data_IF_455334725904
#
_entry.id   IF_455334725904
#
_cell.length_a   1.000
_cell.length_b   1.000
_cell.length_c   1.000
_cell.angle_alpha   90.00
_cell.angle_beta   90.00
_cell.angle_gamma   90.00
#
_symmetry.space_group_name_H-M   'P 1'
#
loop_
_entity.id
_entity.type
_entity.pdbx_description
1 polymer ?
#
# COMPACT_ATOMS: atom_id res chain seq x y z
N UNK A 1 -1.57 9.57 -5.49
CA UNK A 1 -0.62 10.43 -5.72
C UNK A 1 0.18 9.63 -6.95
N UNK A 2 1.21 10.35 -6.93
CA UNK A 2 2.92 9.74 -7.98
C UNK A 2 3.59 10.08 -7.24
N UNK A 3 4.46 9.11 -6.51
CA UNK A 3 5.93 9.38 -6.23
C UNK A 3 6.88 8.33 -6.75
N UNK A 4 8.20 8.84 -6.71
CA UNK A 4 8.85 8.35 -6.92
C UNK A 4 9.56 6.77 -6.13
N UNK A 5 9.53 5.53 -6.41
CA UNK A 5 9.56 4.70 -5.66
C UNK A 5 11.29 3.89 -5.83
N UNK A 6 12.06 4.07 -5.03
CA UNK A 6 13.11 3.62 -5.61
C UNK A 6 13.68 2.28 -5.65
N UNK A 7 12.94 1.56 -4.39
CA UNK A 7 12.77 -0.12 -4.76
C UNK A 7 12.11 -0.55 -6.12
N UNK A 8 10.86 -0.05 -6.30
CA UNK A 8 10.33 -0.36 -7.68
C UNK A 8 11.47 -0.30 -8.67
N UNK A 9 12.15 1.05 -8.77
CA UNK A 9 13.04 1.32 -10.00
C UNK A 9 14.17 0.44 -10.28
N UNK A 10 15.03 0.13 -8.53
CA UNK A 10 15.89 -1.12 -8.45
C UNK A 10 15.23 -2.23 -8.56
N UNK A 11 14.56 -2.81 -8.53
CA UNK A 11 13.57 -4.11 -8.82
C UNK A 11 13.61 -3.93 -9.96
N UNK A 12 12.69 -2.81 -10.94
CA UNK A 12 12.66 -3.04 -12.42
C UNK A 12 14.07 -3.51 -13.47
N UNK A 13 15.24 -2.77 -12.80
CA UNK A 13 16.38 -2.62 -13.16
C UNK A 13 17.49 -3.95 -13.19
N UNK A 14 16.96 -4.25 -12.26
CA UNK A 14 17.43 -5.83 -12.21
C UNK A 14 16.75 -7.26 -12.99
N UNK A 15 15.44 -6.62 -12.98
CA UNK A 15 14.90 -7.62 -13.89
C UNK A 15 15.51 -7.81 -15.35
N UNK A 16 15.89 -6.69 -16.03
CA UNK A 16 16.26 -6.51 -17.08
C UNK A 16 17.40 -7.49 -17.35
N UNK A 17 17.29 -8.52 -18.71
CA UNK A 17 17.87 -9.13 -19.06
C UNK A 17 19.58 -9.18 -18.77
N UNK A 18 20.09 -8.04 -19.50
CA UNK A 18 21.06 -7.36 -19.63
C UNK A 18 22.12 -7.43 -18.26
N UNK A 19 21.12 -7.68 -17.55
CA UNK A 19 21.47 -6.95 -16.28
C UNK A 19 21.52 -8.10 -14.82
N UNK A 20 21.22 -9.19 -15.78
CA UNK A 20 21.45 -10.63 -14.93
C UNK A 20 22.53 -11.05 -14.71
N UNK A 21 23.39 -12.03 -13.31
CA UNK A 21 24.12 -12.36 -12.79
C UNK A 21 25.15 -11.07 -12.88
N UNK A 22 25.16 -9.60 -13.26
CA UNK A 22 25.53 -8.39 -12.68
C UNK A 22 25.45 -8.21 -11.00
N UNK A 23 26.81 -7.33 -10.83
CA UNK A 23 27.02 -7.29 -9.49
C UNK A 23 26.28 -6.11 -9.39
N UNK A 24 25.83 -5.12 -8.26
CA UNK A 24 25.10 -4.05 -8.46
C UNK A 24 26.04 -3.22 -9.23
N UNK A 25 27.52 -3.05 -8.74
CA UNK A 25 28.41 -1.96 -9.21
C UNK A 25 28.47 -2.23 -10.87
N UNK A 26 28.34 -3.33 -11.33
CA UNK A 26 28.67 -3.30 -12.67
C UNK A 26 26.93 -3.27 -13.78
N UNK A 27 26.32 -2.58 -12.71
CA UNK A 27 25.05 -2.06 -13.82
C UNK A 27 25.09 -0.49 -14.16
N UNK A 28 24.80 -0.19 -15.16
CA UNK A 28 24.56 1.30 -15.46
C UNK A 28 23.23 2.36 -15.20
N UNK A 29 23.62 2.22 -13.91
CA UNK A 29 22.22 2.60 -13.36
C UNK A 29 22.19 4.28 -14.18
N UNK A 30 22.86 5.07 -14.98
CA UNK A 30 22.07 6.18 -15.63
C UNK A 30 21.65 5.86 -17.35
N UNK A 31 21.71 4.91 -17.14
CA UNK A 31 21.19 4.83 -18.73
C UNK A 31 19.49 4.97 -18.46
N UNK A 32 18.89 4.32 -17.28
CA UNK A 32 17.44 3.56 -16.76
C UNK A 32 16.80 5.40 -16.97
N UNK A 33 15.54 5.25 -17.11
CA UNK A 33 14.73 6.58 -16.57
C UNK A 33 14.21 6.51 -15.57
N UNK A 34 13.64 7.37 -14.56
CA UNK A 34 13.45 7.50 -13.17
C UNK A 34 11.68 7.06 -13.08
N UNK A 35 11.14 7.26 -14.66
CA UNK A 35 10.15 7.21 -14.56
C UNK A 35 9.75 5.55 -14.32
N UNK A 36 10.02 4.28 -14.35
CA UNK A 36 10.52 3.24 -14.18
C UNK A 36 9.97 2.96 -12.46
N UNK A 37 10.12 3.93 -11.47
CA UNK A 37 10.07 3.65 -10.47
C UNK A 37 9.03 4.54 -9.76
N UNK A 38 8.30 5.43 -11.02
CA UNK A 38 7.13 6.06 -10.59
C UNK A 38 5.72 5.69 -9.98
N UNK A 39 5.08 5.23 -8.93
CA UNK A 39 3.85 4.90 -8.38
C UNK A 39 3.25 5.29 -8.37
N UNK A 40 2.39 4.73 -8.33
CA UNK A 40 0.59 5.33 -8.27
C UNK A 40 0.29 5.18 -6.91
N UNK A 41 0.07 5.78 -5.81
CA UNK A 41 0.07 5.67 -4.35
C UNK A 41 -1.13 6.42 -3.46
N UNK A 42 -1.96 6.23 -2.01
CA UNK A 42 -2.38 6.98 -1.43
C UNK A 42 -1.29 7.59 -0.90
N UNK A 43 -2.04 8.74 -0.03
CA UNK A 43 -1.75 9.66 0.98
C UNK A 43 -1.26 9.13 1.99
N UNK A 44 -0.15 9.11 2.67
CA UNK A 44 0.07 8.65 3.55
C UNK A 44 1.35 9.29 4.32
N UNK A 45 1.62 9.35 5.67
CA UNK A 45 2.73 9.27 6.42
C UNK A 45 3.00 8.38 7.71
N UNK A 46 4.05 8.53 8.20
CA UNK A 46 4.38 7.39 9.48
C UNK A 46 3.89 8.45 10.76
N UNK A 47 3.21 7.94 11.90
CA UNK A 47 3.02 7.59 13.05
C UNK A 47 4.31 7.69 13.82
N UNK A 48 4.92 9.02 13.46
CA UNK A 48 5.97 9.56 14.16
C UNK A 48 5.64 10.58 15.51
N UNK A 49 4.42 11.97 15.19
CA UNK A 49 4.07 12.30 16.29
C UNK A 49 2.95 11.62 17.27
N UNK A 50 3.01 12.39 18.74
CA UNK A 50 1.98 11.92 19.59
C UNK A 50 1.29 12.99 19.46
N UNK A 51 -0.05 12.47 18.18
CA UNK A 51 -1.13 12.88 18.06
C UNK A 51 -2.38 11.73 17.60
N UNK A 52 -3.80 12.03 17.66
CA UNK A 52 -4.27 11.33 17.27
C UNK A 52 -4.17 10.70 16.03
N UNK A 53 -4.36 9.28 15.65
CA UNK A 53 -4.00 9.00 14.07
C UNK A 53 -4.70 9.88 12.72
N UNK A 54 -6.14 9.81 13.07
CA UNK A 54 -6.97 10.69 12.49
C UNK A 54 -6.62 12.04 12.23
N UNK A 55 -5.65 13.24 13.20
CA UNK A 55 -5.28 14.29 12.95
C UNK A 55 -3.91 13.92 11.83
N UNK A 56 -2.96 12.90 12.59
CA UNK A 56 -1.50 12.62 12.06
C UNK A 56 -2.12 12.20 10.19
N UNK A 57 -3.53 11.93 9.96
CA UNK A 57 -4.12 11.23 8.67
C UNK A 57 -4.37 12.74 7.67
N UNK A 58 -5.08 13.56 8.44
CA UNK A 58 -5.02 14.93 7.94
C UNK A 58 -3.99 15.80 7.75
N UNK A 59 -3.13 15.74 8.44
CA UNK A 59 -1.98 16.74 8.16
C UNK A 59 -0.94 16.09 6.51
N UNK A 60 -1.20 14.56 6.78
CA UNK A 60 -0.56 14.26 5.53
C UNK A 60 -1.48 14.83 4.08
N UNK A 61 -2.61 14.84 4.63
CA UNK A 61 -4.01 15.45 3.51
C UNK A 61 -3.09 16.78 2.81
N UNK A 62 -3.01 17.83 4.00
CA UNK A 62 -2.55 18.81 4.01
C UNK A 62 -1.63 19.26 3.25
N UNK A 63 -0.37 18.13 3.14
CA UNK A 63 0.93 18.52 3.14
C UNK A 63 1.13 17.95 1.47
N UNK A 64 0.37 16.71 1.29
CA UNK A 64 0.81 15.90 0.09
C UNK A 64 -0.50 16.42 -0.86
N UNK A 65 -1.35 16.46 -0.16
CA UNK A 65 -2.85 16.94 -1.16
C UNK A 65 -3.27 18.36 -1.22
N UNK A 66 -2.58 18.90 0.00
CA UNK A 66 -3.43 20.64 -0.36
C UNK A 66 -4.84 20.46 0.24
N UNK A 67 -5.12 19.76 1.01
CA UNK A 67 -6.77 20.10 1.65
C UNK A 67 -6.87 20.02 3.05
N UNK A 68 -7.45 20.66 3.48
CA UNK A 68 -7.87 20.79 4.88
C UNK A 68 -9.32 20.09 5.00
N UNK A 69 -9.16 18.19 5.68
CA UNK A 69 -10.54 17.84 5.95
C UNK A 69 -10.74 17.91 7.34
N UNK A 70 -11.78 18.20 8.14
CA UNK A 70 -12.12 17.83 9.33
C UNK A 70 -11.81 16.25 9.70
N UNK A 71 -11.91 16.37 11.31
CA UNK A 71 -11.46 15.18 11.96
C UNK A 71 -13.12 14.26 11.30
N UNK A 72 -14.08 14.56 11.97
CA UNK A 72 -15.54 14.46 12.08
C UNK A 72 -15.71 13.76 10.50
N UNK A 73 -14.93 14.38 9.41
CA UNK A 73 -15.18 13.96 8.07
C UNK A 73 -14.22 12.23 7.46
N UNK A 74 -13.22 11.98 8.80
CA UNK A 74 -12.32 10.94 8.18
C UNK A 74 -13.40 9.79 8.68
N UNK A 75 -12.99 8.55 7.68
CA UNK A 75 -14.16 7.13 7.82
C UNK A 75 -13.19 6.64 8.07
N UNK A 76 -12.08 5.59 9.11
CA UNK A 76 -11.15 4.53 9.24
C UNK A 76 -12.31 3.21 8.38
N UNK A 77 -11.55 3.06 7.32
CA UNK A 77 -11.98 1.92 6.86
C UNK A 77 -11.14 0.63 7.11
N UNK A 78 -9.54 0.37 7.55
CA UNK A 78 -8.93 -0.84 7.73
C UNK A 78 -7.80 -0.08 8.23
N UNK A 79 -7.44 -1.34 9.21
CA UNK A 79 -6.10 -1.54 9.61
C UNK A 79 -5.59 -2.89 9.94
N UNK A 80 -4.70 -3.11 8.76
CA UNK A 80 -3.75 -3.86 8.47
C UNK A 80 -2.47 -4.30 8.21
N UNK A 81 -1.56 -5.41 8.55
CA UNK A 81 -0.37 -5.22 8.71
C UNK A 81 0.25 -5.65 6.98
N UNK A 82 1.26 -4.33 7.08
CA UNK A 82 1.86 -4.05 5.84
C UNK A 82 3.38 -4.35 5.57
N UNK A 83 4.05 -4.86 4.82
CA UNK A 83 5.55 -5.34 4.78
C UNK A 83 5.47 -6.57 5.83
N UNK A 84 4.55 -7.51 6.21
CA UNK A 84 4.53 -8.53 6.65
C UNK A 84 6.17 -9.23 6.87
N UNK A 85 6.93 -9.06 5.83
CA UNK A 85 7.72 -10.18 5.41
C UNK A 85 9.31 -9.59 6.01
N UNK A 86 9.03 -7.87 6.26
CA UNK A 86 10.60 -7.23 6.56
C UNK A 86 10.02 -6.18 7.50
N UNK A 87 9.16 -5.48 7.91
CA UNK A 87 9.01 -4.63 9.00
C UNK A 87 8.11 -4.63 10.02
N UNK A 88 6.55 -5.61 9.10
CA UNK A 88 5.51 -6.26 10.30
C UNK A 88 4.77 -4.91 10.67
N UNK A 89 4.92 -3.96 10.14
CA UNK A 89 4.46 -2.14 9.96
C UNK A 89 2.97 -2.29 10.06
N UNK A 90 1.74 -1.43 10.85
CA UNK A 90 0.58 -1.23 10.70
C UNK A 90 0.35 -0.10 9.80
N UNK A 91 -0.79 -0.69 8.99
CA UNK A 91 -1.63 0.93 8.34
C UNK A 91 -2.87 0.73 8.60
N UNK A 92 -3.33 2.19 8.80
CA UNK A 92 -4.44 2.74 9.14
C UNK A 92 -5.74 3.08 8.12
N UNK A 93 -5.54 2.54 7.45
CA UNK A 93 -6.59 3.08 6.09
C UNK A 93 -8.01 4.51 6.88
N UNK A 94 -7.95 5.23 6.16
CA UNK A 94 -8.93 6.35 6.03
C UNK A 94 -9.60 6.81 4.83
N UNK A 95 -10.60 7.20 4.64
CA UNK A 95 -11.43 7.77 3.84
C UNK A 95 -11.83 8.80 3.99
N UNK A 96 -11.92 9.85 3.23
CA UNK A 96 -12.72 11.17 2.93
C UNK A 96 -13.14 11.45 1.78
N UNK A 97 -14.60 12.76 1.80
CA UNK A 97 -14.57 13.14 0.59
C UNK A 97 -13.87 14.56 0.64
N UNK A 98 -13.87 15.01 -0.40
CA UNK A 98 -13.46 16.36 -0.59
C UNK A 98 -13.72 17.30 -1.69
N UNK A 99 -13.88 18.32 -1.80
CA UNK A 99 -14.01 19.55 -2.96
C UNK A 99 -13.61 20.72 -2.86
N UNK A 100 -13.70 21.78 -3.90
CA UNK A 100 -12.38 22.49 -3.91
C UNK A 100 -12.74 23.68 -2.84
N UNK A 101 -13.48 23.30 -2.06
CA UNK A 101 -13.50 24.28 -0.99
C UNK A 101 -12.83 24.28 0.38
N UNK A 102 -12.31 23.13 0.40
CA UNK A 102 -11.45 22.10 1.27
C UNK A 102 -10.28 23.12 0.71
N UNK A 103 -9.61 23.05 -0.64
CA UNK A 103 -8.45 23.15 -1.27
C UNK A 103 -7.25 24.46 -0.61
N UNK A 104 -6.64 24.21 -0.22
CA UNK A 104 -5.34 25.52 0.56
C UNK A 104 -4.39 25.48 0.57
N UNK A 105 -3.65 24.39 -0.73
CA UNK A 105 -2.38 24.95 -1.37
C UNK A 105 -2.28 23.67 -2.45
N UNK A 106 -1.75 23.55 -3.37
CA UNK A 106 -1.37 22.42 -4.31
C UNK A 106 -0.90 21.27 -3.67
N UNK A 107 -0.81 20.79 -2.79
CA UNK A 107 0.47 19.81 -2.23
C UNK A 107 1.24 19.79 -2.51
N UNK A 108 2.22 18.59 -2.67
CA UNK A 108 3.24 18.29 -3.28
C UNK A 108 4.47 17.31 -2.46
N UNK A 109 4.06 17.30 -0.96
CA UNK A 109 4.65 16.73 -0.15
C UNK A 109 5.58 18.31 -0.02
N UNK A 110 6.64 17.80 0.93
CA UNK A 110 7.87 18.26 1.90
C UNK A 110 9.29 18.35 1.52
N UNK A 111 9.29 19.38 0.24
CA UNK A 111 10.79 19.67 -0.40
C UNK A 111 12.23 19.62 0.45
N UNK A 112 12.20 19.64 1.77
CA UNK A 112 13.38 20.24 2.39
C UNK A 112 13.33 18.21 3.65
N UNK A 113 12.58 17.90 3.47
CA UNK A 113 12.44 16.06 3.01
C UNK A 113 12.80 15.06 1.67
N UNK A 114 13.35 16.02 0.91
CA UNK A 114 13.56 15.27 -0.44
C UNK A 114 12.44 14.67 -0.88
N UNK A 115 10.79 14.80 -0.52
CA UNK A 115 9.50 14.48 -0.63
C UNK A 115 9.09 15.27 -2.06
N UNK A 116 8.77 14.48 -2.89
CA UNK A 116 8.26 14.50 -4.16
C UNK A 116 6.85 14.40 -4.96
N UNK A 117 6.10 14.65 -4.61
CA UNK A 117 4.52 14.13 -5.10
C UNK A 117 4.39 14.75 -6.08
N UNK A 118 3.27 14.10 -7.15
CA UNK A 118 2.45 14.86 -7.81
C UNK A 118 1.08 14.17 -7.32
N UNK A 119 0.11 14.97 -6.91
CA UNK A 119 -0.90 14.62 -6.79
C UNK A 119 -1.87 14.66 -8.17
N UNK A 120 -2.83 13.55 -8.13
CA UNK A 120 -3.71 12.78 -9.28
C UNK A 120 -5.14 12.84 -8.95
N UNK A 121 -5.76 13.22 -9.47
CA UNK A 121 -7.26 13.01 -9.78
C UNK A 121 -7.52 12.18 -10.78
N UNK A 122 -8.35 10.92 -10.48
CA UNK A 122 -8.81 9.92 -11.34
C UNK A 122 -10.43 9.71 -11.20
N UNK A 123 -10.75 9.56 -12.87
CA UNK A 123 -12.49 9.36 -13.11
C UNK A 123 -12.38 7.84 -12.17
N UNK A 124 -14.20 7.29 -12.16
CA UNK A 124 -14.70 5.97 -11.61
C UNK A 124 -13.86 4.77 -12.78
N UNK A 125 -13.79 5.44 -14.27
CA UNK A 125 -13.21 4.80 -15.25
C UNK A 125 -11.72 4.66 -15.46
N UNK A 126 -11.13 5.74 -15.30
CA UNK A 126 -9.81 5.32 -14.94
C UNK A 126 -9.10 4.70 -13.78
N UNK A 127 -9.49 4.64 -12.78
CA UNK A 127 -9.59 3.83 -11.30
C UNK A 127 -9.95 2.08 -11.60
N UNK A 128 -11.30 2.06 -12.65
CA UNK A 128 -11.18 0.81 -12.88
C UNK A 128 -10.51 0.50 -13.94
N UNK A 129 -10.17 0.92 -15.20
CA UNK A 129 -9.04 0.23 -15.99
C UNK A 129 -7.70 0.44 -15.44
N UNK A 130 -7.19 1.08 -13.72
CA UNK A 130 -6.18 1.01 -13.44
C UNK A 130 -6.25 -0.49 -12.94
N UNK A 131 -7.12 -1.13 -12.16
CA UNK A 131 -7.68 -1.95 -11.24
C UNK A 131 -7.54 -3.31 -12.41
N UNK A 132 -8.02 -3.26 -13.62
CA UNK A 132 -7.81 -4.34 -14.31
C UNK A 132 -6.68 -3.88 -15.27
N UNK A 133 -5.50 -3.35 -14.68
CA UNK A 133 -4.39 -3.40 -15.77
C UNK A 133 -3.57 -4.76 -14.55
N UNK A 134 -3.14 -5.63 -15.97
CA UNK A 134 -2.35 -6.84 -15.13
C UNK A 134 -0.95 -6.43 -14.28
N UNK A 135 -0.69 -5.43 -14.33
CA UNK A 135 0.76 -5.51 -13.25
C UNK A 135 0.64 -3.59 -13.35
N UNK A 136 -0.07 -3.04 -12.37
CA UNK A 136 -0.19 -1.90 -11.79
C UNK A 136 0.99 -1.77 -11.43
N UNK A 137 1.91 -0.66 -11.62
CA UNK A 137 3.04 0.07 -10.39
C UNK A 137 2.28 0.85 -9.20
N UNK A 138 1.66 0.13 -8.29
CA UNK A 138 1.36 0.15 -6.93
C UNK A 138 1.14 -0.50 -5.85
N UNK A 139 1.10 0.27 -4.61
CA UNK A 139 1.41 -1.07 -3.40
C UNK A 139 0.04 -1.37 -3.32
N UNK A 140 -0.18 -2.95 -2.87
CA UNK A 140 -1.69 -3.47 -2.15
C UNK A 140 -2.58 -2.72 -1.93
N UNK A 141 -2.27 -1.82 -1.25
CA UNK A 141 -3.01 -0.78 -0.14
C UNK A 141 -3.92 -0.05 -1.62
N UNK A 142 -3.13 0.56 -1.84
CA UNK A 142 -4.18 1.32 -2.92
C UNK A 142 -4.92 0.48 -3.49
N UNK A 143 -4.94 -0.66 -4.35
CA UNK A 143 -5.64 -1.43 -4.94
C UNK A 143 -7.00 -1.87 -4.06
N UNK A 144 -6.45 -2.18 -3.01
CA UNK A 144 -7.99 -2.33 -1.81
C UNK A 144 -8.39 -0.85 -1.89
N UNK A 145 -7.83 -0.12 -1.23
CA UNK A 145 -8.64 1.38 -0.85
C UNK A 145 -10.00 1.72 -2.54
N UNK A 146 -9.35 1.40 -3.75
CA UNK A 146 -10.13 0.93 -5.04
C UNK A 146 -11.14 0.61 -5.14
N UNK A 147 -10.97 -0.85 -4.98
CA UNK A 147 -11.95 -2.32 -4.80
C UNK A 147 -12.75 -1.60 -3.30
N UNK A 148 -12.33 -0.96 -2.01
CA UNK A 148 -13.36 -1.15 -1.22
C UNK A 148 -14.11 0.26 -1.27
N UNK A 149 -13.74 1.30 -2.33
CA UNK A 149 -14.33 2.62 -2.57
C UNK A 149 -15.65 1.87 -3.63
N UNK A 150 -15.32 1.16 -4.22
CA UNK A 150 -16.40 0.46 -5.51
C UNK A 150 -17.21 -0.17 -5.66
N UNK A 151 -16.83 -1.34 -4.32
CA UNK A 151 -17.82 -1.88 -3.28
C UNK A 151 -18.71 -1.62 -2.36
N UNK A 152 -18.29 0.16 -1.70
CA UNK A 152 -19.24 0.75 -1.11
C UNK A 152 -19.67 2.24 -1.00
N UNK A 153 -19.16 2.73 -2.26
CA UNK A 153 -19.18 4.17 -2.81
C UNK A 153 -19.73 4.28 -4.34
N UNK A 154 -19.36 3.77 -5.02
CA UNK A 154 -19.75 3.46 -6.61
C UNK A 154 -21.31 3.00 -6.46
N UNK A 155 -22.17 3.47 -7.54
CA UNK A 155 -23.43 3.31 -7.62
C UNK A 155 -22.87 1.75 -8.21
N UNK A 156 -24.32 0.85 -7.86
CA UNK A 156 -23.93 -0.42 -8.22
C UNK A 156 -24.40 -0.42 -9.54
N UNK A 157 -22.90 -1.00 -10.36
CA UNK A 157 -23.32 -1.38 -11.86
C UNK A 157 -23.17 -3.04 -12.05
N UNK A 158 -24.29 -3.93 -12.32
CA UNK A 158 -23.74 -5.04 -11.80
C UNK A 158 -23.21 -5.69 -12.92
N UNK A 159 -21.55 -6.00 -11.99
CA UNK A 159 -20.58 -6.74 -12.26
C UNK A 159 -20.66 -7.95 -13.24
N UNK A 160 -20.53 -8.26 -14.41
CA UNK A 160 -20.10 -9.53 -14.78
C UNK A 160 -19.64 -9.89 -14.16
N UNK A 161 -19.85 -11.62 -13.60
CA UNK A 161 -18.56 -12.06 -12.70
C UNK A 161 -17.49 -12.15 -13.44
N UNK A 162 -16.16 -11.70 -13.01
CA UNK A 162 -15.03 -11.97 -13.87
C UNK A 162 -14.80 -13.82 -13.40
N UNK A 163 -13.81 -14.02 -14.75
CA UNK A 163 -13.83 -15.57 -14.84
C UNK A 163 -12.64 -15.90 -14.10
N UNK A 164 -13.13 -16.16 -12.77
CA UNK A 164 -11.88 -16.95 -11.63
C UNK A 164 -11.51 -18.02 -12.00
N UNK A 165 -10.05 -18.23 -12.29
CA UNK A 165 -9.42 -18.40 -12.84
C UNK A 165 -9.15 -19.36 -11.74
N UNK A 166 -9.37 -21.02 -11.34
CA UNK A 166 -9.24 -21.81 -10.27
C UNK A 166 -7.53 -21.53 -10.35
N UNK A 167 -7.43 -21.03 -9.34
CA UNK A 167 -5.83 -21.33 -8.85
C UNK A 167 -5.36 -22.75 -8.35
N UNK A 168 -4.48 -23.46 -8.58
CA UNK A 168 -4.35 -25.04 -8.03
C UNK A 168 -2.71 -24.86 -8.13
N UNK A 169 -2.26 -24.36 -6.67
CA UNK A 169 -1.66 -24.45 -5.92
C UNK A 169 -0.69 -26.21 -5.94
N UNK A 170 0.37 -25.51 -6.11
CA UNK A 170 1.71 -26.14 -7.04
C UNK A 170 3.22 -25.66 -6.18
N UNK A 171 3.00 -26.04 -5.20
CA UNK A 171 4.29 -25.50 -4.26
C UNK A 171 5.53 -26.40 -4.71
N UNK A 172 6.92 -25.92 -4.71
CA UNK A 172 8.67 -26.46 -4.84
C UNK A 172 9.30 -26.36 -4.07
N UNK A 173 9.82 -27.29 -3.52
CA UNK A 173 10.45 -27.29 -2.48
C UNK A 173 10.08 -26.50 -1.16
N UNK A 174 9.17 -27.86 -0.52
CA UNK A 174 8.71 -27.61 0.33
C UNK A 174 9.57 -27.98 1.40
N UNK A 175 9.57 -27.45 2.40
CA UNK A 175 10.52 -28.08 3.46
C UNK A 175 9.53 -28.44 4.16
N UNK A 176 9.39 -29.06 5.33
CA UNK A 176 8.25 -29.82 6.32
C UNK A 176 8.90 -29.00 7.57
N UNK A 177 8.26 -28.54 8.20
CA UNK A 177 8.34 -27.80 9.38
C UNK A 177 7.98 -28.88 10.25
N UNK A 178 9.45 -29.68 10.79
CA UNK A 178 9.45 -31.18 11.63
C UNK A 178 9.80 -30.41 12.75
N UNK A 179 9.59 -31.14 13.87
CA UNK A 179 9.50 -30.83 15.29
C UNK A 179 8.83 -29.97 16.23
N UNK A 180 7.98 -29.43 15.27
CA UNK A 180 6.91 -28.53 15.81
C UNK A 180 6.38 -28.82 17.21
N UNK A 181 6.64 -28.45 18.27
CA UNK A 181 5.70 -28.68 19.66
C UNK A 181 4.98 -27.81 19.93
N UNK A 182 4.05 -28.47 20.15
CA UNK A 182 2.47 -27.22 20.76
C UNK A 182 2.58 -27.91 22.11
N UNK A 183 3.24 -26.68 23.06
CA UNK A 183 3.22 -26.66 24.22
C UNK A 183 1.65 -25.74 24.90
N UNK A 184 0.97 -26.79 25.67
CA UNK A 184 -0.66 -26.46 26.08
C UNK A 184 -0.13 -25.11 26.85
N UNK A 185 0.06 -23.48 26.91
CA UNK A 185 0.11 -22.61 27.47
C UNK A 185 -1.14 -22.45 28.76
N UNK A 186 -0.60 -22.30 29.85
CA UNK A 186 -1.75 -21.90 31.18
C UNK A 186 -3.06 -20.98 30.83
N UNK A 187 -4.11 -21.47 30.46
CA UNK A 187 -4.99 -21.01 30.18
C UNK A 187 -5.17 -19.95 30.66
N UNK A 188 -5.11 -18.45 30.03
CA UNK A 188 -5.64 -17.35 30.89
C UNK A 188 -6.91 -17.37 30.70
N UNK A 189 -7.27 -17.16 31.59
CA UNK A 189 -9.24 -17.23 31.84
C UNK A 189 -9.97 -15.94 31.33
N UNK A 190 -8.77 -15.11 30.32
CA UNK A 190 -9.90 -13.64 29.60
C UNK A 190 -9.96 -14.31 28.37
N UNK A 191 -8.80 -14.64 27.59
CA UNK A 191 -8.80 -14.96 25.89
C UNK A 191 -9.05 -16.48 25.85
N UNK A 192 -10.20 -17.06 25.27
CA UNK A 192 -9.67 -17.93 24.18
C UNK A 192 -9.80 -17.24 22.88
N UNK A 193 -9.11 -18.25 21.91
CA UNK A 193 -8.10 -19.42 21.85
C UNK A 193 -7.03 -19.19 22.26
N UNK A 194 -6.44 -20.52 21.61
CA UNK A 194 -5.19 -21.02 22.85
C UNK A 194 -3.87 -20.10 22.01
N UNK A 195 -2.80 -19.41 22.82
CA UNK A 195 -1.66 -19.02 22.06
C UNK A 195 -0.65 -20.01 22.01
N UNK A 196 0.00 -20.24 20.65
CA UNK A 196 1.05 -21.34 20.48
C UNK A 196 2.07 -20.45 20.43
N UNK A 197 3.34 -21.38 21.36
CA UNK A 197 4.29 -21.10 21.67
C UNK A 197 5.27 -22.13 20.18
N UNK A 198 6.13 -21.51 19.33
CA UNK A 198 6.98 -21.90 18.28
C UNK A 198 8.33 -22.14 19.47
N UNK A 199 9.02 -23.34 19.88
CA UNK A 199 10.28 -23.64 20.20
C UNK A 199 11.13 -24.23 18.91
N UNK A 200 12.11 -23.53 18.04
CA UNK A 200 13.12 -24.01 17.30
C UNK A 200 13.83 -24.92 17.96
#
# INVERSE_FOLDING_TARGET
MVTLCLTVLVGHILRQPENFNKKLREIEWHTYDASHGYTLELCAGLIDKDLPLVDIAREEIEEECGYAVKSENMHLVACSSVAAHESGGVQYLYYAEIDDSMKITEGGGNVQEDEYITKVFLTEAEARAYLENDYPLSPPPLLYALLWWFENKSPKKSVSSANIVPYKWHPKGIVPLEDLKFEPMDTSKRFVPLRMKFSL
#
